data_IF_978505250821
#
_entry.id   IF_978505250821
#
_cell.length_a   1.000
_cell.length_b   1.000
_cell.length_c   1.000
_cell.angle_alpha   90.00
_cell.angle_beta   90.00
_cell.angle_gamma   90.00
#
_symmetry.space_group_name_H-M   'P 1'
#
loop_
_entity.id
_entity.type
_entity.pdbx_description
1 polymer ?
#
# COMPACT_ATOMS: atom_id res chain seq x y z
N UNK A 1 -11.21 -33.03 14.06
CA UNK A 1 -10.65 -31.75 15.26
C UNK A 1 -10.62 -31.42 16.02
N UNK A 2 -9.36 -31.56 16.60
CA UNK A 2 -9.19 -31.31 18.17
C UNK A 2 -9.91 -29.86 18.83
N UNK A 3 -10.40 -29.74 19.80
CA UNK A 3 -10.97 -28.77 20.23
C UNK A 3 -9.73 -27.91 20.95
N UNK A 4 -8.91 -27.18 19.78
CA UNK A 4 -7.72 -26.64 21.18
C UNK A 4 -9.06 -25.50 21.69
N UNK A 5 -7.93 -25.66 23.44
CA UNK A 5 -8.33 -24.81 23.90
C UNK A 5 -7.97 -23.35 24.10
N UNK A 6 -8.75 -22.67 24.29
CA UNK A 6 -8.87 -20.98 24.05
C UNK A 6 -7.46 -20.29 24.45
N UNK A 7 -6.65 -21.24 25.54
CA UNK A 7 -5.65 -20.77 25.54
C UNK A 7 -4.69 -20.73 24.83
N UNK A 8 -4.14 -22.14 23.88
CA UNK A 8 -3.90 -22.58 22.40
C UNK A 8 -3.94 -21.86 21.78
N UNK A 9 -5.19 -21.46 21.50
CA UNK A 9 -5.99 -20.45 20.64
C UNK A 9 -4.75 -19.22 20.73
N UNK A 10 -5.39 -18.71 21.41
CA UNK A 10 -4.58 -17.17 22.17
C UNK A 10 -3.02 -17.41 21.85
N UNK A 11 -2.72 -18.11 22.60
CA UNK A 11 -1.34 -18.50 22.06
C UNK A 11 -0.63 -18.90 20.74
N UNK A 12 -1.34 -19.10 19.96
CA UNK A 12 -1.26 -19.21 18.64
C UNK A 12 -1.19 -18.34 17.41
N UNK A 13 -2.45 -17.13 17.76
CA UNK A 13 -2.63 -16.19 16.56
C UNK A 13 -2.54 -15.07 17.55
N UNK A 14 -1.66 -14.74 19.05
CA UNK A 14 -1.92 -13.40 19.54
C UNK A 14 -1.17 -12.66 18.95
N UNK A 15 -0.57 -12.83 17.73
CA UNK A 15 -0.19 -11.11 16.50
C UNK A 15 -1.24 -10.32 16.57
N UNK A 16 -2.28 -11.31 15.70
CA UNK A 16 -3.12 -11.24 14.91
C UNK A 16 -4.23 -10.91 15.86
N UNK A 17 -4.25 -11.12 16.83
CA UNK A 17 -5.03 -10.67 18.39
C UNK A 17 -4.85 -8.99 18.25
N UNK A 18 -3.49 -8.75 18.58
CA UNK A 18 -2.87 -8.09 19.30
C UNK A 18 -2.95 -6.51 18.26
N UNK A 19 -3.22 -6.91 16.69
CA UNK A 19 -3.06 -6.39 15.51
C UNK A 19 -4.74 -5.58 15.57
N UNK A 20 -5.39 -6.56 15.90
CA UNK A 20 -6.98 -6.30 15.47
C UNK A 20 -7.75 -5.71 16.81
N UNK A 21 -6.74 -5.56 17.97
CA UNK A 21 -7.58 -4.78 19.38
C UNK A 21 -6.83 -3.25 19.30
N UNK A 22 -5.42 -2.95 18.36
CA UNK A 22 -5.16 -1.90 18.34
C UNK A 22 -5.70 -1.16 17.30
N UNK A 23 -5.76 -2.04 15.98
CA UNK A 23 -7.05 -1.02 14.73
C UNK A 23 -8.15 -0.60 15.13
N UNK A 24 -9.07 -1.81 16.31
CA UNK A 24 -10.14 -1.49 17.19
C UNK A 24 -10.12 0.01 17.67
N UNK A 25 -9.10 -0.35 18.72
CA UNK A 25 -8.75 1.07 19.63
C UNK A 25 -8.64 2.40 18.77
N UNK A 26 -7.87 2.34 17.26
CA UNK A 26 -7.91 3.47 16.02
C UNK A 26 -9.14 3.60 15.88
N UNK A 27 -9.87 3.11 15.66
CA UNK A 27 -11.14 2.95 14.67
C UNK A 27 -12.31 3.83 15.44
N UNK A 28 -12.59 3.45 17.14
CA UNK A 28 -13.26 3.63 17.87
C UNK A 28 -13.12 5.11 18.32
N UNK A 29 -12.42 6.07 17.95
CA UNK A 29 -11.68 7.54 17.94
C UNK A 29 -12.41 8.15 16.56
N UNK A 30 -12.39 7.60 15.27
CA UNK A 30 -12.51 8.07 14.19
C UNK A 30 -14.43 8.77 13.97
N UNK A 31 -14.39 9.73 13.16
CA UNK A 31 -15.57 10.36 13.22
C UNK A 31 -15.83 10.38 11.57
N UNK A 32 -17.11 10.66 11.20
CA UNK A 32 -17.71 10.86 10.07
C UNK A 32 -16.72 12.20 9.07
N UNK A 33 -16.20 11.57 8.28
CA UNK A 33 -15.80 13.19 7.21
C UNK A 33 -15.66 12.83 5.99
N UNK A 34 -15.66 13.82 4.95
CA UNK A 34 -15.11 13.56 3.34
C UNK A 34 -16.53 13.54 2.98
N UNK A 35 -16.44 12.26 1.75
CA UNK A 35 -17.07 12.20 1.09
C UNK A 35 -18.30 11.07 1.47
N UNK A 36 -17.93 10.30 2.96
CA UNK A 36 -18.87 9.43 4.00
C UNK A 36 -20.31 10.57 4.09
N UNK A 37 -19.96 11.98 4.45
CA UNK A 37 -20.84 12.69 5.06
C UNK A 37 -22.01 12.99 3.71
N UNK A 38 -21.23 12.48 2.34
CA UNK A 38 -22.35 12.74 1.11
C UNK A 38 -22.49 11.91 0.85
N UNK A 39 -22.45 10.25 1.12
CA UNK A 39 -22.96 9.06 0.69
C UNK A 39 -23.98 8.62 1.49
N UNK A 40 -23.97 9.17 2.65
CA UNK A 40 -25.09 9.15 3.66
C UNK A 40 -26.46 9.81 3.21
N UNK A 41 -26.35 10.61 2.56
CA UNK A 41 -27.08 11.66 2.30
C UNK A 41 -27.65 10.92 0.73
N UNK A 42 -27.20 10.43 0.12
CA UNK A 42 -27.66 9.70 -1.64
C UNK A 42 -28.74 9.29 -1.86
N UNK A 43 -29.05 7.90 -0.60
CA UNK A 43 -30.26 7.22 -1.01
C UNK A 43 -31.36 8.02 -0.41
N UNK A 44 -31.65 9.03 0.32
CA UNK A 44 -32.56 9.83 0.82
C UNK A 44 -33.96 10.05 -0.04
N UNK A 45 -33.45 10.38 -1.76
CA UNK A 45 -34.15 11.12 -2.78
C UNK A 45 -34.18 9.86 -3.56
N UNK A 46 -33.72 8.69 -3.93
CA UNK A 46 -33.80 7.92 -5.17
C UNK A 46 -33.53 6.84 -4.53
N UNK A 47 -33.66 5.73 -4.79
CA UNK A 47 -33.44 3.87 -4.93
C UNK A 47 -31.51 3.79 -5.28
N UNK A 48 -31.58 2.43 -4.76
CA UNK A 48 -30.33 2.28 -4.48
C UNK A 48 -30.15 1.58 -6.33
N UNK A 49 -31.25 0.98 -7.32
CA UNK A 49 -30.67 0.74 -8.09
C UNK A 49 -30.67 2.10 -9.37
N UNK A 50 -31.58 3.27 -9.15
CA UNK A 50 -31.75 3.98 -9.36
C UNK A 50 -29.98 4.99 -9.69
N UNK A 51 -29.28 4.88 -8.19
CA UNK A 51 -28.14 5.56 -7.97
C UNK A 51 -27.34 4.55 -8.63
N UNK A 52 -27.28 3.18 -8.79
CA UNK A 52 -26.08 3.09 -8.95
C UNK A 52 -26.26 2.69 -10.59
N UNK A 53 -27.68 2.87 -11.43
CA UNK A 53 -27.53 2.91 -13.10
C UNK A 53 -26.66 4.51 -13.31
N UNK A 54 -27.67 5.74 -12.25
CA UNK A 54 -26.73 7.34 -12.82
C UNK A 54 -25.31 6.47 -12.43
N UNK A 55 -24.61 6.44 -11.62
CA UNK A 55 -23.34 5.67 -11.00
C UNK A 55 -22.45 5.12 -12.92
N UNK A 56 -23.33 4.13 -13.24
CA UNK A 56 -22.50 3.20 -14.50
C UNK A 56 -22.46 4.79 -15.35
N UNK A 57 -23.56 5.21 -15.83
CA UNK A 57 -23.73 5.87 -17.21
C UNK A 57 -22.74 7.53 -16.39
N UNK A 58 -22.77 8.27 -15.64
CA UNK A 58 -22.13 9.36 -15.57
C UNK A 58 -21.21 9.60 -14.66
N UNK A 59 -20.74 8.69 -13.79
CA UNK A 59 -19.32 8.74 -13.13
C UNK A 59 -18.74 7.59 -13.01
N UNK A 60 -18.65 6.19 -12.38
CA UNK A 60 -18.02 5.57 -12.06
C UNK A 60 -18.44 3.45 -12.59
N UNK A 61 -17.13 2.79 -12.97
CA UNK A 61 -17.14 1.28 -12.84
C UNK A 61 -17.44 1.06 -11.43
N UNK A 62 -17.22 1.41 -10.37
CA UNK A 62 -16.74 0.62 -9.01
C UNK A 62 -18.74 0.24 -8.52
N UNK A 63 -19.68 -0.18 -9.08
CA UNK A 63 -20.79 -0.18 -8.75
C UNK A 63 -20.63 -1.41 -7.43
N UNK A 64 -20.04 -2.56 -7.24
CA UNK A 64 -20.11 -3.40 -6.19
C UNK A 64 -19.94 -2.64 -4.74
N UNK A 65 -19.06 -1.88 -4.99
CA UNK A 65 -18.12 -1.19 -3.81
C UNK A 65 -18.51 0.13 -3.53
N UNK A 66 -19.63 0.93 -4.46
CA UNK A 66 -20.38 1.58 -4.02
C UNK A 66 -21.48 1.58 -3.67
N UNK A 67 -22.25 0.13 -4.25
CA UNK A 67 -23.82 -0.23 -3.83
C UNK A 67 -23.46 -0.91 -1.72
N UNK A 68 -22.82 -1.36 -1.73
CA UNK A 68 -21.87 -1.43 -0.13
C UNK A 68 -21.85 -0.24 0.33
N UNK A 69 -21.22 0.65 -0.04
CA UNK A 69 -20.57 1.84 0.46
C UNK A 69 -21.94 2.83 1.16
N UNK A 70 -22.39 2.95 -0.52
CA UNK A 70 -24.05 3.55 0.44
C UNK A 70 -24.85 3.21 1.27
N UNK A 71 -25.07 1.73 1.00
CA UNK A 71 -25.92 1.08 2.53
C UNK A 71 -25.32 1.11 3.68
N UNK A 72 -23.70 0.84 3.51
CA UNK A 72 -23.22 0.25 4.84
C UNK A 72 -23.45 2.00 5.84
N UNK A 73 -22.76 3.16 5.21
CA UNK A 73 -22.61 4.75 5.93
C UNK A 73 -24.12 4.96 6.59
N UNK A 74 -24.72 4.41 6.16
CA UNK A 74 -26.09 4.88 6.76
C UNK A 74 -26.40 4.39 8.10
N UNK A 75 -25.36 3.26 7.87
CA UNK A 75 -25.46 2.57 9.24
C UNK A 75 -24.66 2.97 10.94
N UNK A 76 -24.92 2.69 11.97
CA UNK A 76 -24.09 2.90 12.70
C UNK A 76 -22.82 2.62 12.35
N UNK A 77 -22.40 3.24 12.55
CA UNK A 77 -20.71 3.63 12.52
C UNK A 77 -19.72 2.13 13.01
N UNK A 78 -20.06 1.65 14.24
CA UNK A 78 -19.30 0.80 14.76
C UNK A 78 -19.44 -0.35 14.24
N UNK A 79 -20.41 -0.31 13.29
CA UNK A 79 -20.55 -1.83 12.29
C UNK A 79 -19.81 -2.21 10.94
N UNK A 80 -19.45 -0.75 10.42
CA UNK A 80 -18.27 -0.76 9.76
C UNK A 80 -16.83 -0.77 10.36
N UNK A 81 -16.67 -0.36 11.38
CA UNK A 81 -15.72 -0.42 12.46
C UNK A 81 -15.01 -1.97 12.93
N UNK A 82 -16.28 -2.62 13.26
CA UNK A 82 -15.74 -3.92 13.38
C UNK A 82 -15.36 -4.60 12.29
N UNK A 83 -16.29 -4.42 10.81
CA UNK A 83 -15.81 -5.50 9.92
C UNK A 83 -14.34 -4.60 9.27
N UNK A 84 -14.39 -3.75 9.03
CA UNK A 84 -13.22 -2.88 8.59
C UNK A 84 -11.64 -3.47 9.23
N UNK A 85 -11.93 -3.74 10.54
CA UNK A 85 -11.01 -4.22 11.53
C UNK A 85 -10.93 -5.84 11.26
N UNK A 86 -11.69 -6.44 10.97
CA UNK A 86 -11.59 -8.34 11.04
C UNK A 86 -11.16 -8.32 9.72
N UNK A 87 -11.29 -7.50 8.44
CA UNK A 87 -11.04 -7.78 7.24
C UNK A 87 -9.58 -7.29 6.99
N UNK A 88 -9.07 -6.39 7.45
CA UNK A 88 -7.52 -5.73 7.89
C UNK A 88 -7.03 -7.31 8.33
N UNK A 89 -7.66 -7.65 9.53
CA UNK A 89 -7.19 -8.45 10.21
C UNK A 89 -6.54 -9.72 9.79
N UNK A 90 -8.25 -10.18 8.66
CA UNK A 90 -7.61 -11.65 7.75
C UNK A 90 -7.05 -10.84 6.67
N UNK A 91 -6.79 -9.79 6.21
CA UNK A 91 -5.69 -9.93 5.17
C UNK A 91 -4.40 -9.86 5.60
N UNK A 92 -3.94 -9.15 6.67
CA UNK A 92 -2.70 -9.36 7.50
C UNK A 92 -2.30 -10.27 7.57
N UNK A 93 -3.42 -11.48 8.18
CA UNK A 93 -3.09 -12.81 8.34
C UNK A 93 -2.35 -13.78 7.05
N UNK A 94 -3.44 -13.76 5.99
CA UNK A 94 -3.20 -14.00 4.46
C UNK A 94 -1.93 -13.91 4.55
N UNK A 95 -1.48 -12.07 4.23
CA UNK A 95 -0.41 -11.93 3.40
C UNK A 95 1.13 -12.42 4.21
N UNK A 96 1.01 -12.76 5.32
CA UNK A 96 1.90 -13.23 6.16
C UNK A 96 1.98 -14.37 6.05
N UNK A 97 0.76 -15.41 5.93
CA UNK A 97 0.45 -16.97 5.66
C UNK A 97 1.32 -17.32 4.28
N UNK A 98 1.48 -16.63 3.14
CA UNK A 98 1.79 -16.21 2.07
C UNK A 98 3.20 -16.76 1.95
N UNK A 99 4.11 -16.40 3.34
CA UNK A 99 5.90 -16.57 3.25
C UNK A 99 6.16 -17.11 4.42
N UNK A 100 5.13 -17.25 5.52
CA UNK A 100 5.18 -18.20 6.88
C UNK A 100 5.16 -19.46 6.47
N UNK A 101 5.88 -20.25 5.57
CA UNK A 101 5.65 -21.47 5.14
C UNK A 101 5.97 -22.75 6.52
N UNK A 102 6.71 -22.03 7.89
CA UNK A 102 7.16 -22.84 8.71
C UNK A 102 5.91 -22.47 9.82
N UNK A 103 5.05 -21.76 9.90
CA UNK A 103 4.30 -21.67 10.41
C UNK A 103 4.37 -21.13 12.25
N UNK A 104 5.25 -20.12 11.29
CA UNK A 104 6.46 -19.41 12.68
C UNK A 104 5.91 -18.28 13.26
N UNK A 105 5.37 -18.31 15.12
CA UNK A 105 4.97 -17.30 15.44
C UNK A 105 5.90 -15.76 15.63
N UNK A 106 7.17 -15.97 15.88
CA UNK A 106 8.21 -14.91 15.50
C UNK A 106 7.69 -14.24 14.32
N UNK A 107 7.89 -15.25 12.82
CA UNK A 107 7.99 -14.18 11.83
C UNK A 107 6.36 -14.27 11.76
N UNK A 108 5.00 -13.92 12.38
CA UNK A 108 3.90 -14.05 12.31
C UNK A 108 4.11 -12.07 13.17
N UNK A 109 4.84 -12.46 14.20
CA UNK A 109 5.41 -10.82 14.70
C UNK A 109 5.59 -9.98 14.26
N UNK A 110 6.55 -10.49 13.33
CA UNK A 110 7.37 -9.33 12.89
C UNK A 110 6.16 -8.75 11.69
N UNK A 111 5.84 -9.92 10.96
CA UNK A 111 5.05 -9.22 10.04
C UNK A 111 3.58 -8.47 10.38
N UNK A 112 3.28 -8.82 11.41
CA UNK A 112 2.09 -7.62 11.96
C UNK A 112 2.94 -6.33 12.64
N UNK A 113 4.04 -6.54 13.33
CA UNK A 113 4.76 -5.33 13.30
C UNK A 113 5.07 -4.44 11.91
N UNK A 114 5.25 -5.16 10.92
CA UNK A 114 5.20 -4.47 9.89
C UNK A 114 4.13 -3.35 9.05
N UNK A 115 2.95 -4.27 9.23
CA UNK A 115 1.63 -3.61 9.03
C UNK A 115 1.18 -2.74 9.83
N UNK A 116 1.71 -2.12 10.96
CA UNK A 116 1.35 -1.85 11.98
C UNK A 116 2.58 -0.16 11.75
N UNK A 117 3.41 -0.57 10.52
CA UNK A 117 4.16 0.82 9.96
C UNK A 117 3.30 1.58 9.21
N UNK A 118 2.36 0.92 8.25
CA UNK A 118 1.27 1.68 7.55
C UNK A 118 0.43 3.00 8.17
N UNK A 119 1.17 3.96 7.10
CA UNK A 119 0.19 5.08 7.37
C UNK A 119 -1.14 5.40 7.35
N UNK A 120 -1.67 4.49 8.36
CA UNK A 120 -3.06 4.11 8.40
C UNK A 120 -4.54 6.09 8.04
N UNK A 121 -3.69 6.96 9.15
CA UNK A 121 -4.62 8.18 8.41
C UNK A 121 -4.87 8.74 6.80
N UNK A 122 -4.27 7.90 6.09
CA UNK A 122 -4.15 8.50 4.85
C UNK A 122 -5.67 7.61 4.49
N UNK A 123 -5.88 6.59 5.08
CA UNK A 123 -7.26 6.23 4.29
C UNK A 123 -8.30 7.25 4.89
N UNK A 124 -8.13 8.22 5.76
CA UNK A 124 -9.23 9.36 5.78
C UNK A 124 -9.48 10.33 4.73
N UNK A 125 -8.46 10.09 4.11
CA UNK A 125 -8.03 11.52 2.51
C UNK A 125 -9.69 11.91 1.88
N UNK A 126 -10.60 10.78 2.09
CA UNK A 126 -12.20 11.04 0.73
C UNK A 126 -12.88 10.80 1.90
N UNK A 127 -12.92 10.30 3.16
CA UNK A 127 -13.88 9.65 3.98
C UNK A 127 -13.40 8.48 4.44
N UNK A 128 -13.70 7.83 5.67
CA UNK A 128 -13.23 6.42 6.19
C UNK A 128 -13.40 5.41 5.20
N UNK A 129 -14.82 5.50 5.47
CA UNK A 129 -15.39 4.39 4.71
C UNK A 129 -15.24 4.50 2.98
N UNK A 130 -15.25 5.46 2.61
CA UNK A 130 -14.84 5.48 1.03
C UNK A 130 -13.96 5.40 0.61
N UNK A 131 -12.69 5.71 1.52
CA UNK A 131 -11.11 5.42 1.10
C UNK A 131 -11.17 3.62 1.58
N UNK A 132 -11.97 3.18 2.70
CA UNK A 132 -11.45 2.00 3.16
C UNK A 132 -12.29 0.49 2.31
N UNK A 133 -13.23 0.92 2.10
CA UNK A 133 -13.82 0.06 0.97
C UNK A 133 -13.29 0.11 -0.63
N UNK A 134 -13.10 1.40 -0.77
CA UNK A 134 -12.24 1.62 -2.06
C UNK A 134 -10.47 0.96 -2.50
N UNK A 135 -9.80 0.91 -0.80
CA UNK A 135 -8.62 0.52 -1.29
C UNK A 135 -8.44 -0.76 -0.46
N UNK A 136 -8.84 -0.62 0.81
CA UNK A 136 -8.65 -1.46 2.11
C UNK A 136 -8.96 -2.89 1.63
N UNK A 137 -10.70 -2.63 1.67
CA UNK A 137 -11.07 -3.73 1.62
C UNK A 137 -10.84 -4.59 0.04
N UNK A 138 -10.75 -3.54 -1.13
CA UNK A 138 -9.80 -4.26 -2.24
C UNK A 138 -8.79 -5.43 -1.77
N UNK A 139 -8.27 -4.92 -1.17
CA UNK A 139 -6.82 -5.20 -1.04
C UNK A 139 -7.01 -6.90 0.30
N UNK A 140 -7.57 -6.55 1.01
CA UNK A 140 -8.12 -7.67 1.98
C UNK A 140 -9.15 -9.02 1.55
N UNK A 141 -10.12 -8.64 0.04
CA UNK A 141 -10.63 -9.21 0.05
C UNK A 141 -9.83 -10.10 -1.58
N UNK A 142 -8.70 -9.24 -2.14
CA UNK A 142 -7.91 -10.04 -2.57
C UNK A 142 -7.20 -10.99 -2.29
N UNK A 143 -6.63 -11.02 -0.89
CA UNK A 143 -5.62 -12.17 -0.12
C UNK A 143 -7.22 -13.16 0.26
N UNK A 144 -8.63 -12.90 0.30
CA UNK A 144 -9.28 -13.94 0.83
C UNK A 144 -9.18 -14.71 -0.48
N UNK A 145 -9.47 -13.73 -1.86
CA UNK A 145 -9.58 -14.40 -3.08
C UNK A 145 -8.63 -15.22 -3.49
N UNK A 146 -7.43 -15.53 -2.90
CA UNK A 146 -5.97 -15.88 -3.26
C UNK A 146 -6.33 -17.39 -2.15
N UNK A 147 -6.65 -17.69 -1.38
CA UNK A 147 -6.64 -19.25 -0.26
C UNK A 147 -6.69 -19.78 -1.23
N UNK A 148 -7.77 -20.22 -2.02
CA UNK A 148 -7.07 -21.38 -3.05
C UNK A 148 -6.20 -21.71 -3.39
N UNK A 149 -5.31 -20.43 -4.04
CA UNK A 149 -4.22 -20.54 -4.78
C UNK A 149 -3.03 -20.77 -3.36
N UNK A 150 -3.15 -20.20 -2.18
CA UNK A 150 -2.63 -20.33 -0.89
C UNK A 150 -2.40 -22.19 -0.78
N UNK A 151 -3.82 -22.79 -0.05
CA UNK A 151 -3.98 -23.64 -0.06
C UNK A 151 -3.06 -24.60 -1.10
N UNK A 152 -3.52 -24.48 -2.00
CA UNK A 152 -2.45 -24.96 -2.94
C UNK A 152 -0.97 -25.30 -2.98
N UNK A 153 -0.24 -24.31 -2.85
CA UNK A 153 1.05 -24.03 -1.92
C UNK A 153 1.48 -24.98 -0.63
N UNK A 154 0.54 -24.98 -0.10
CA UNK A 154 0.33 -25.94 1.36
C UNK A 154 0.30 -26.94 0.72
N UNK A 155 -0.29 -27.29 0.19
CA UNK A 155 -0.66 -29.23 -0.27
C UNK A 155 -1.92 -29.31 0.57
N UNK A 156 -3.01 -28.39 0.66
CA UNK A 156 -4.02 -28.33 1.53
C UNK A 156 -5.42 -28.31 0.40
N UNK A 157 -6.27 -29.28 0.48
CA UNK A 157 -7.43 -29.48 -0.11
C UNK A 157 -7.90 -27.94 0.12
N UNK A 158 -8.84 -27.63 -0.81
CA UNK A 158 -9.98 -26.34 -0.60
C UNK A 158 -11.30 -26.88 -0.35
N UNK A 159 -12.14 -26.48 0.44
CA UNK A 159 -13.54 -26.84 0.30
C UNK A 159 -14.22 -26.25 -0.02
N UNK A 160 -15.25 -26.78 -0.79
CA UNK A 160 -16.36 -25.74 -1.78
C UNK A 160 -16.70 -24.27 -0.61
N UNK A 161 -17.42 -24.30 -0.02
CA UNK A 161 -17.68 -23.18 0.58
C UNK A 161 -16.38 -21.83 0.79
N UNK A 162 -15.18 -22.33 0.65
CA UNK A 162 -14.02 -21.87 0.84
C UNK A 162 -13.87 -21.06 -0.88
N UNK A 163 -14.30 -21.89 -1.54
CA UNK A 163 -14.16 -21.36 -3.24
C UNK A 163 -15.07 -20.93 -3.26
N UNK A 164 -16.87 -20.80 -2.76
CA UNK A 164 -17.47 -19.22 -2.95
C UNK A 164 -17.51 -18.49 -2.16
N UNK A 165 -16.62 -18.48 -1.20
CA UNK A 165 -16.27 -17.06 -0.20
C UNK A 165 -15.62 -16.65 -1.60
N UNK A 166 -14.34 -17.33 -1.85
CA UNK A 166 -13.06 -16.58 -2.93
C UNK A 166 -13.51 -16.29 -3.88
N UNK A 167 -14.74 -16.39 -4.41
CA UNK A 167 -15.25 -16.19 -5.75
C UNK A 167 -16.20 -14.49 -5.74
N UNK A 168 -16.83 -14.97 -4.47
CA UNK A 168 -17.74 -13.66 -3.75
C UNK A 168 -16.28 -12.56 -3.50
N UNK A 169 -15.70 -12.54 -2.88
CA UNK A 169 -14.19 -11.34 -2.71
C UNK A 169 -13.88 -11.45 -3.31
N UNK A 170 -13.51 -12.16 -5.31
CA UNK A 170 -12.70 -12.31 -6.30
C UNK A 170 -13.69 -10.62 -6.63
N UNK A 171 -14.89 -10.77 -6.61
CA UNK A 171 -15.54 -10.04 -7.87
C UNK A 171 -15.88 -8.48 -6.83
N UNK A 172 -15.75 -8.24 -5.57
CA UNK A 172 -15.89 -7.22 -4.94
C UNK A 172 -13.93 -6.64 -5.19
N UNK A 173 -12.94 -7.04 -5.20
CA UNK A 173 -11.63 -6.99 -5.00
C UNK A 173 -10.96 -6.05 -6.38
N UNK A 174 -11.92 -7.17 -7.74
CA UNK A 174 -11.39 -6.59 -9.08
C UNK A 174 -12.35 -5.22 -9.20
N UNK A 175 -13.32 -4.91 -8.95
CA UNK A 175 -14.35 -4.11 -9.04
C UNK A 175 -13.43 -2.25 -8.94
N UNK A 176 -12.20 -2.28 -8.30
CA UNK A 176 -11.13 -0.84 -8.29
C UNK A 176 -10.33 -1.21 -8.91
N UNK A 177 -9.84 -0.31 -9.60
CA UNK A 177 -9.28 -0.25 -11.09
C UNK A 177 -7.74 -0.72 -10.75
N UNK A 178 -7.13 -0.23 -9.79
CA UNK A 178 -5.82 -0.90 -9.54
C UNK A 178 -5.49 -2.00 -8.88
N UNK A 179 -6.52 -2.24 -7.80
CA UNK A 179 -6.54 -3.86 -7.31
C UNK A 179 -7.27 -4.75 -8.41
N UNK A 180 -7.37 -4.53 -9.57
CA UNK A 180 -8.20 -5.70 -10.67
C UNK A 180 -6.76 -5.47 -11.47
N UNK A 181 -6.03 -4.28 -11.40
CA UNK A 181 -4.96 -4.27 -12.45
C UNK A 181 -3.89 -5.48 -11.83
N UNK A 182 -3.65 -5.55 -10.39
CA UNK A 182 -3.06 -5.96 -9.71
C UNK A 182 -2.98 -7.79 -9.63
N UNK A 183 -4.31 -7.89 -9.70
CA UNK A 183 -5.25 -9.09 -9.35
C UNK A 183 -4.88 -10.27 -11.04
N UNK A 184 -5.23 -9.51 -11.64
CA UNK A 184 -5.02 -9.74 -12.97
C UNK A 184 -3.76 -9.88 -13.89
N UNK A 185 -2.32 -8.97 -13.52
CA UNK A 185 -1.36 -9.20 -13.58
C UNK A 185 -0.78 -10.39 -13.47
N UNK A 186 -0.40 -9.99 -11.65
CA UNK A 186 0.06 -11.23 -10.96
C UNK A 186 -0.54 -12.81 -11.43
N UNK A 187 -1.84 -12.92 -11.49
CA UNK A 187 -2.79 -14.23 -11.74
C UNK A 187 -2.12 -14.82 -13.48
N UNK A 188 -2.05 -13.93 -14.25
CA UNK A 188 -1.65 -13.92 -15.41
C UNK A 188 -0.12 -14.34 -15.77
N UNK A 189 0.54 -13.87 -15.03
CA UNK A 189 2.16 -14.04 -15.09
C UNK A 189 2.15 -15.22 -14.24
N UNK A 190 1.52 -16.06 -13.10
CA UNK A 190 1.45 -16.89 -12.35
C UNK A 190 1.39 -18.02 -14.00
N UNK A 191 0.22 -17.94 -14.22
CA UNK A 191 -0.84 -18.78 -15.31
C UNK A 191 0.45 -19.14 -16.81
N UNK A 192 0.94 -17.97 -17.08
CA UNK A 192 1.69 -17.87 -18.05
C UNK A 192 3.09 -18.33 -17.62
N UNK A 193 3.82 -18.43 -16.61
CA UNK A 193 4.75 -19.72 -15.94
C UNK A 193 4.67 -20.66 -15.82
N UNK A 194 3.37 -21.32 -16.01
CA UNK A 194 2.96 -22.69 -15.65
C UNK A 194 3.06 -23.10 -16.99
N UNK A 195 2.33 -22.05 -17.89
CA UNK A 195 2.52 -23.06 -19.20
C UNK A 195 3.67 -22.64 -19.43
N UNK A 196 4.70 -22.31 -19.90
CA UNK A 196 6.02 -22.24 -20.32
C UNK A 196 6.90 -23.14 -19.92
N UNK A 197 6.89 -23.45 -18.36
CA UNK A 197 6.89 -24.65 -17.77
C UNK A 197 6.19 -25.98 -17.96
N UNK A 198 5.48 -26.18 -18.58
CA UNK A 198 4.93 -27.49 -19.02
C UNK A 198 4.02 -27.49 -17.93
N UNK A 199 3.30 -26.72 -16.86
CA UNK A 199 3.30 -27.41 -15.31
C UNK A 199 1.95 -27.73 -15.76
N UNK A 200 1.01 -28.30 -14.63
CA UNK A 200 -0.75 -28.38 -14.64
C UNK A 200 -1.07 -27.28 -14.39
N UNK A 201 -2.04 -26.62 -15.32
CA UNK A 201 -2.91 -25.41 -15.01
C UNK A 201 -3.97 -25.43 -13.77
N UNK A 202 -3.51 -24.67 -12.86
CA UNK A 202 -4.82 -24.78 -12.04
C UNK A 202 -6.29 -23.71 -12.78
N UNK A 203 -7.72 -24.73 -12.56
CA UNK A 203 -8.42 -24.20 -13.12
C UNK A 203 -9.13 -23.25 -12.35
N UNK A 204 -8.58 -22.80 -10.91
CA UNK A 204 -9.15 -21.81 -10.65
C UNK A 204 -8.41 -20.21 -11.03
N UNK A 205 -7.10 -20.58 -10.60
CA UNK A 205 -6.09 -19.46 -11.53
C UNK A 205 -6.58 -19.04 -12.78
N UNK A 206 -7.15 -19.88 -14.13
CA UNK A 206 -7.61 -19.26 -14.51
C UNK A 206 -9.19 -18.91 -14.61
N UNK A 207 -10.16 -19.13 -13.19
CA UNK A 207 -11.17 -18.30 -13.24
C UNK A 207 -10.75 -17.17 -13.12
N UNK A 208 -9.74 -16.99 -11.76
CA UNK A 208 -9.01 -15.21 -11.36
C UNK A 208 -8.92 -14.68 -12.63
N UNK A 209 -7.95 -15.26 -13.24
CA UNK A 209 -7.73 -14.30 -14.63
C UNK A 209 -8.77 -14.00 -15.61
N UNK A 210 -9.47 -15.13 -15.93
CA UNK A 210 -10.98 -14.57 -16.87
C UNK A 210 -11.58 -13.48 -15.77
N UNK A 211 -12.28 -13.59 -14.89
CA UNK A 211 -12.77 -12.67 -13.96
C UNK A 211 -12.31 -11.61 -14.35
N UNK A 212 -10.89 -11.70 -13.67
CA UNK A 212 -10.42 -10.11 -13.77
C UNK A 212 -9.83 -9.09 -14.99
N UNK A 213 -9.92 -10.53 -15.83
CA UNK A 213 -9.91 -9.91 -17.30
C UNK A 213 -11.24 -9.10 -18.08
N UNK A 214 -12.10 -9.94 -17.74
CA UNK A 214 -13.58 -9.16 -17.82
C UNK A 214 -14.45 -7.80 -17.16
N UNK A 215 -13.43 -8.00 -16.08
CA UNK A 215 -13.84 -6.78 -14.83
C UNK A 215 -12.94 -5.65 -15.58
N UNK A 216 -11.35 -5.79 -16.07
CA UNK A 216 -11.03 -4.92 -16.57
C UNK A 216 -11.38 -4.61 -18.20
N UNK A 217 -12.40 -5.19 -19.02
CA UNK A 217 -12.86 -4.73 -20.07
C UNK A 217 -14.04 -3.39 -19.42
N UNK A 218 -14.79 -4.11 -18.40
CA UNK A 218 -16.07 -3.57 -17.66
C UNK A 218 -15.55 -1.90 -17.42
N UNK A 219 -14.22 -2.09 -16.86
CA UNK A 219 -13.51 -0.71 -16.25
C UNK A 219 -13.34 0.15 -17.57
N UNK A 220 -13.14 -0.41 -18.30
CA UNK A 220 -12.78 0.41 -19.53
C UNK A 220 -13.43 0.84 -20.28
N UNK A 221 -14.71 0.43 -21.39
CA UNK A 221 -16.01 0.48 -21.53
C UNK A 221 -17.11 1.37 -20.88
N UNK A 222 -16.66 1.25 -19.34
CA UNK A 222 -17.93 2.12 -18.48
C UNK A 222 -17.93 3.52 -19.27
N UNK A 223 -19.28 3.81 -19.62
CA UNK A 223 -19.05 5.39 -20.34
C UNK A 223 -19.05 6.39 -19.08
N UNK A 224 -19.63 6.31 -17.74
CA UNK A 224 -19.18 7.10 -16.32
C UNK A 224 -17.73 6.93 -16.16
N UNK A 225 -16.77 6.44 -16.63
CA UNK A 225 -15.71 6.75 -16.17
C UNK A 225 -14.66 7.88 -17.00
N UNK A 226 -15.41 8.06 -18.52
CA UNK A 226 -15.24 8.73 -19.60
C UNK A 226 -15.44 10.47 -18.94
N UNK A 227 -16.94 10.68 -18.59
CA UNK A 227 -17.48 11.63 -18.16
C UNK A 227 -16.90 12.46 -16.82
N UNK A 228 -16.28 11.49 -16.31
CA UNK A 228 -15.87 11.95 -15.01
C UNK A 228 -14.05 12.02 -14.99
N UNK A 229 -13.74 11.28 -16.22
CA UNK A 229 -12.08 11.64 -16.42
C UNK A 229 -12.83 13.37 -17.32
N UNK A 230 -13.68 13.92 -18.38
CA UNK A 230 -14.01 14.94 -18.27
C UNK A 230 -13.96 16.29 -16.99
N UNK A 231 -14.82 15.72 -16.70
CA UNK A 231 -14.96 16.63 -15.13
C UNK A 231 -13.85 16.68 -14.55
N UNK A 232 -12.93 15.75 -14.46
CA UNK A 232 -11.73 15.86 -13.48
C UNK A 232 -10.85 16.97 -14.11
N UNK A 233 -10.60 16.78 -15.28
CA UNK A 233 -9.72 17.21 -16.14
C UNK A 233 -9.97 18.99 -15.84
N UNK A 234 -11.17 19.35 -15.77
CA UNK A 234 -11.63 20.47 -16.00
C UNK A 234 -11.88 21.28 -14.34
N UNK A 235 -11.81 20.19 -13.38
CA UNK A 235 -12.02 20.79 -12.13
C UNK A 235 -10.74 20.58 -11.38
N UNK A 236 -10.02 20.00 -11.50
CA UNK A 236 -8.38 19.64 -10.99
C UNK A 236 -7.47 19.40 -11.71
N UNK A 237 -7.37 19.41 -12.78
CA UNK A 237 -6.00 19.78 -13.21
C UNK A 237 -6.50 20.33 -15.08
N UNK A 238 -6.94 21.08 -15.40
CA UNK A 238 -7.29 21.50 -16.95
C UNK A 238 -6.07 21.24 -17.85
N UNK A 239 -4.87 21.63 -17.53
CA UNK A 239 -3.45 21.39 -18.54
C UNK A 239 -2.93 19.66 -18.50
N UNK A 240 -3.67 19.31 -17.86
CA UNK A 240 -3.86 17.55 -18.15
C UNK A 240 -3.94 16.71 -19.44
N UNK A 241 -5.11 17.80 -20.18
CA UNK A 241 -5.35 17.18 -21.47
C UNK A 241 -4.45 17.57 -22.41
N UNK A 242 -3.01 18.39 -22.30
CA UNK A 242 -2.29 18.58 -23.25
C UNK A 242 -0.89 17.92 -23.30
N UNK A 243 -1.18 16.55 -22.11
CA UNK A 243 0.22 15.87 -21.77
C UNK A 243 -0.13 14.63 -22.36
N UNK A 244 1.45 14.71 -23.16
CA UNK A 244 1.40 13.40 -23.94
C UNK A 244 1.85 12.64 -23.18
N UNK A 245 2.47 11.27 -23.63
CA UNK A 245 2.60 10.10 -22.78
C UNK A 245 4.35 10.46 -21.75
N UNK A 246 4.89 11.06 -22.68
CA UNK A 246 5.76 11.43 -22.05
C UNK A 246 5.89 12.28 -20.60
N UNK A 247 5.25 13.31 -20.22
CA UNK A 247 4.51 13.99 -19.02
C UNK A 247 4.08 12.92 -18.01
N UNK A 248 3.12 11.91 -18.64
CA UNK A 248 2.42 11.14 -17.79
C UNK A 248 3.00 10.23 -17.73
N UNK A 249 4.07 9.78 -17.92
CA UNK A 249 5.83 8.78 -17.60
C UNK A 249 5.94 9.26 -16.04
N UNK A 250 6.46 10.95 -16.62
CA UNK A 250 6.91 11.71 -15.88
C UNK A 250 6.40 11.51 -14.40
N UNK A 251 5.07 11.91 -14.57
CA UNK A 251 3.68 11.93 -13.41
C UNK A 251 3.75 10.65 -12.61
N UNK A 252 4.05 10.16 -13.29
CA UNK A 252 3.95 7.96 -12.50
C UNK A 252 5.04 7.67 -12.28
N UNK A 253 6.31 8.79 -12.35
CA UNK A 253 7.59 8.06 -11.32
C UNK A 253 8.32 9.22 -10.37
N UNK A 254 7.85 10.07 -10.73
CA UNK A 254 8.46 11.58 -9.76
C UNK A 254 7.21 11.22 -8.19
N UNK A 255 6.32 11.69 -8.98
CA UNK A 255 5.34 11.91 -7.29
C UNK A 255 5.50 10.71 -6.93
N UNK A 256 5.72 9.31 -7.27
CA UNK A 256 5.38 7.88 -6.54
C UNK A 256 6.94 8.15 -5.54
N UNK A 257 8.41 8.35 -6.07
CA UNK A 257 8.92 8.44 -5.51
C UNK A 257 8.85 9.58 -4.50
N UNK A 258 8.40 10.64 -4.44
CA UNK A 258 8.39 11.61 -3.79
C UNK A 258 7.56 11.49 -2.45
N UNK A 259 6.68 10.49 -3.07
CA UNK A 259 5.61 10.08 -1.70
C UNK A 259 6.14 9.16 -1.04
N UNK A 260 6.94 8.07 -1.36
CA UNK A 260 7.42 7.24 -1.14
C UNK A 260 8.13 7.27 0.43
N UNK A 261 9.32 8.41 -0.14
CA UNK A 261 10.03 9.15 0.86
C UNK A 261 9.19 10.00 1.93
N UNK A 262 8.23 10.72 1.69
CA UNK A 262 7.65 11.32 2.38
C UNK A 262 7.13 10.51 3.39
N UNK A 263 6.50 9.14 3.61
CA UNK A 263 6.45 8.42 4.76
C UNK A 263 7.54 7.82 5.59
N UNK A 264 8.73 8.10 4.70
CA UNK A 264 9.90 8.21 5.86
C UNK A 264 10.27 6.70 6.82
N UNK A 265 8.99 5.50 6.31
CA UNK A 265 9.73 4.62 6.97
C UNK A 265 9.54 2.72 5.90
N UNK A 266 8.37 2.92 5.68
CA UNK A 266 8.31 1.55 4.89
C UNK A 266 9.06 1.64 3.58
N UNK A 267 8.93 2.29 3.07
CA UNK A 267 10.40 2.26 1.51
C UNK A 267 11.98 2.08 1.85
N UNK A 268 12.05 3.40 2.68
CA UNK A 268 13.73 3.43 3.54
C UNK A 268 13.81 1.97 4.06
N UNK A 269 13.17 1.53 4.81
CA UNK A 269 12.90 -0.09 5.55
C UNK A 269 13.16 -1.12 4.54
N UNK A 270 12.51 -1.19 3.78
CA UNK A 270 12.34 -2.12 2.12
C UNK A 270 14.01 -1.86 1.49
N UNK A 271 14.19 -0.88 1.34
CA UNK A 271 15.15 -0.54 0.98
C UNK A 271 17.20 -0.83 1.75
N UNK A 272 16.30 -0.40 2.81
CA UNK A 272 17.75 -0.64 3.89
C UNK A 272 18.01 -2.39 3.94
N UNK A 273 16.65 -3.23 4.23
CA UNK A 273 16.59 -4.89 4.38
C UNK A 273 17.13 -5.39 3.15
N UNK A 274 16.61 -4.82 2.10
CA UNK A 274 17.14 -5.42 0.83
C UNK A 274 18.61 -5.01 0.47
N UNK A 275 19.35 -4.03 0.53
CA UNK A 275 20.54 -3.56 0.41
C UNK A 275 21.72 -4.84 1.28
N UNK A 276 20.71 -4.99 2.60
CA UNK A 276 21.62 -6.19 3.58
C UNK A 276 21.96 -7.01 3.01
N UNK A 277 20.01 -7.79 2.81
CA UNK A 277 20.20 -8.92 1.72
C UNK A 277 20.97 -9.51 0.78
N UNK A 278 21.44 -8.37 0.26
CA UNK A 278 22.00 -8.56 -0.98
C UNK A 278 23.91 -8.30 -0.52
N UNK A 279 24.09 -7.51 0.42
CA UNK A 279 25.31 -8.05 0.82
C UNK A 279 25.96 -8.96 1.11
N UNK A 280 24.94 -10.22 1.90
CA UNK A 280 25.35 -11.23 2.33
C UNK A 280 24.97 -12.50 0.70
N UNK A 281 24.49 -11.75 -0.07
CA UNK A 281 25.21 -12.85 -1.37
C UNK A 281 26.01 -12.23 -2.39
N UNK A 282 26.64 -11.42 -2.16
CA UNK A 282 28.16 -10.64 -2.77
C UNK A 282 29.30 -10.95 -1.77
N UNK A 283 30.22 -11.32 -3.31
CA UNK A 283 31.65 -11.92 -2.67
C UNK A 283 32.56 -10.58 -2.77
N UNK A 284 32.01 -9.92 -3.72
CA UNK A 284 33.46 -8.93 -4.18
C UNK A 284 32.98 -7.47 -3.43
N UNK A 285 34.52 -7.34 -2.59
CA UNK A 285 34.57 -6.10 -1.63
C UNK A 285 34.32 -4.95 -2.55
N UNK A 286 34.63 -4.71 -3.77
CA UNK A 286 33.64 -3.24 -4.46
C UNK A 286 32.37 -3.23 -4.55
N UNK A 287 31.97 -4.50 -4.35
CA UNK A 287 30.71 -4.20 -4.73
C UNK A 287 30.00 -3.89 -3.19
N UNK A 288 30.79 -4.97 -2.36
CA UNK A 288 29.57 -4.35 -0.88
C UNK A 288 30.14 -3.24 -0.59
N UNK A 289 31.38 -2.62 -1.08
CA UNK A 289 31.45 -0.66 -0.83
C UNK A 289 30.22 -0.24 -1.41
N UNK A 290 29.99 -0.27 -2.30
CA UNK A 290 28.99 0.62 -3.29
C UNK A 290 27.44 0.43 -2.21
N UNK A 291 27.26 -1.26 -2.13
CA UNK A 291 26.02 -1.66 -1.03
C UNK A 291 26.07 -0.61 0.20
N UNK A 292 27.10 -0.63 1.27
CA UNK A 292 27.15 0.10 2.07
C UNK A 292 27.06 1.66 1.78
N UNK A 293 27.37 2.22 0.36
CA UNK A 293 27.29 3.49 0.09
C UNK A 293 25.63 3.98 -0.15
N UNK A 294 25.06 2.74 -0.29
CA UNK A 294 23.41 2.56 -0.55
C UNK A 294 22.86 2.93 0.87
N UNK A 295 23.47 2.56 1.45
CA UNK A 295 22.16 2.38 3.16
C UNK A 295 23.15 3.62 3.69
N UNK A 296 24.38 4.07 3.19
CA UNK A 296 24.49 5.71 3.58
C UNK A 296 23.56 6.62 2.71
N UNK A 297 22.90 6.75 1.63
CA UNK A 297 22.61 6.95 0.89
C UNK A 297 20.74 7.31 1.33
N UNK A 298 20.55 6.21 1.49
CA UNK A 298 19.08 6.32 1.91
C UNK A 298 18.89 6.43 3.50
N UNK A 299 19.92 6.39 3.86
CA UNK A 299 19.52 6.87 5.59
C UNK A 299 20.12 8.39 5.23
N UNK A 300 20.77 8.95 4.91
CA UNK A 300 21.05 10.15 4.62
C UNK A 300 19.47 11.19 3.73
N UNK A 301 18.25 10.50 2.72
CA UNK A 301 17.80 11.43 2.35
C UNK A 301 16.63 11.02 3.30
N UNK A 302 16.37 10.24 4.31
CA UNK A 302 15.58 10.31 5.05
C UNK A 302 15.97 11.45 6.18
N UNK A 303 17.41 11.55 6.64
CA UNK A 303 17.13 12.30 7.56
C UNK A 303 17.39 13.97 6.87
N UNK A 304 17.67 14.02 5.53
CA UNK A 304 17.43 15.43 5.03
C UNK A 304 16.29 15.97 4.67
N UNK A 305 15.23 14.82 4.61
CA UNK A 305 13.63 15.03 4.29
C UNK A 305 13.21 15.41 5.69
N UNK A 306 13.75 14.53 6.58
CA UNK A 306 13.01 15.22 8.20
C UNK A 306 13.49 16.41 8.45
N UNK A 307 14.48 16.73 8.38
CA UNK A 307 14.94 18.30 8.15
C UNK A 307 14.53 19.43 7.87
N UNK A 308 13.58 18.86 6.36
CA UNK A 308 13.38 19.59 5.54
C UNK A 308 12.07 19.60 6.00
N UNK A 309 10.67 18.85 6.84
CA UNK A 309 9.64 18.98 7.19
C UNK A 309 9.83 19.73 8.45
N UNK A 310 10.71 19.44 9.33
CA UNK A 310 10.61 20.35 10.37
C UNK A 310 10.79 21.72 10.24
N UNK A 311 11.76 22.05 9.00
CA UNK A 311 11.74 23.46 8.87
C UNK A 311 10.46 24.17 8.12
N UNK A 312 10.08 23.49 7.76
CA UNK A 312 9.07 23.61 7.07
C UNK A 312 7.45 24.09 7.98
N UNK A 313 7.59 23.16 8.98
CA UNK A 313 6.49 23.26 9.97
C UNK A 313 6.99 24.63 11.06
N UNK A 314 8.15 25.16 10.99
CA UNK A 314 8.19 26.19 11.85
C UNK A 314 7.45 27.06 11.22
N UNK A 315 7.73 27.49 9.51
CA UNK A 315 7.63 28.77 8.90
C UNK A 315 6.00 28.76 8.67
N UNK A 316 5.29 27.80 8.87
CA UNK A 316 3.75 27.49 8.61
C UNK A 316 3.33 27.94 9.80
N UNK A 317 3.90 27.80 11.40
CA UNK A 317 3.43 27.82 12.39
C UNK A 317 3.16 29.43 13.01
N UNK A 318 4.18 30.24 12.34
CA UNK A 318 4.20 31.66 12.38
C UNK A 318 4.21 31.82 14.03
N UNK A 319 5.32 30.99 14.67
CA UNK A 319 5.13 31.41 16.02
C UNK A 319 6.87 31.48 16.23
N UNK A 320 6.64 32.83 16.84
CA UNK A 320 8.70 33.24 17.02
C UNK A 320 9.23 32.06 18.19
N UNK A 321 8.64 31.42 19.27
CA UNK A 321 9.41 30.36 19.78
C UNK A 321 10.21 28.63 18.71
N UNK A 322 8.52 28.74 17.99
CA UNK A 322 8.65 27.43 17.11
C UNK A 322 10.24 27.90 16.02
N UNK A 323 9.76 29.33 15.40
CA UNK A 323 10.84 29.44 14.49
C UNK A 323 12.36 29.71 14.88
N UNK A 324 12.48 29.72 16.21
CA UNK A 324 14.11 29.72 16.70
C UNK A 324 14.29 28.35 17.02
N UNK A 325 13.51 27.13 17.20
CA UNK A 325 13.93 25.52 17.02
C UNK A 325 14.08 25.29 15.93
N UNK A 326 13.20 25.66 14.90
CA UNK A 326 13.43 25.10 13.68
C UNK A 326 14.20 25.96 12.48
N UNK A 327 14.61 26.99 12.33
CA UNK A 327 15.86 27.53 12.31
C UNK A 327 17.11 27.13 11.97
N UNK A 328 17.87 26.54 12.89
CA UNK A 328 19.07 26.09 12.18
C UNK A 328 18.50 24.55 11.64
N UNK A 329 17.73 23.61 11.56
CA UNK A 329 17.24 22.73 10.42
C UNK A 329 17.00 23.37 8.81
N UNK A 330 16.47 24.83 8.89
CA UNK A 330 16.32 25.55 7.99
C UNK A 330 17.91 25.70 6.73
N UNK A 331 18.53 25.93 8.09
CA UNK A 331 20.04 26.67 7.53
C UNK A 331 20.49 25.53 7.16
N UNK A 332 20.35 24.47 7.55
CA UNK A 332 21.48 22.71 7.46
C UNK A 332 20.89 22.21 5.56
N UNK A 333 19.22 22.33 5.37
CA UNK A 333 18.67 22.23 4.56
C UNK A 333 18.84 23.06 3.31
N UNK A 334 19.13 24.53 4.09
CA UNK A 334 19.72 25.32 2.85
C UNK A 334 20.91 24.98 2.38
N UNK A 335 21.94 24.42 2.63
CA UNK A 335 23.04 24.64 2.33
C UNK A 335 23.27 23.66 0.96
N UNK A 336 22.19 22.60 0.61
CA UNK A 336 22.18 21.72 -0.44
C UNK A 336 20.61 22.55 -1.30
N UNK A 337 20.43 23.44 -1.45
CA UNK A 337 19.47 23.80 -2.02
C UNK A 337 18.77 22.87 -3.59
N UNK A 338 19.39 22.29 -4.28
CA UNK A 338 19.66 21.39 -5.23
C UNK A 338 18.52 20.11 -4.91
N UNK A 339 18.90 19.62 -3.55
CA UNK A 339 18.75 18.56 -2.80
C UNK A 339 17.13 18.62 -2.11
N UNK A 340 16.91 20.34 -1.53
CA UNK A 340 16.04 20.85 -0.72
C UNK A 340 14.77 20.59 -1.75
N UNK A 341 15.29 20.96 -3.26
CA UNK A 341 14.36 21.17 -4.11
C UNK A 341 14.13 19.83 -4.98
N UNK A 342 14.56 19.01 -4.99
CA UNK A 342 14.74 17.56 -5.48
C UNK A 342 13.39 16.79 -5.00
N UNK A 343 13.26 16.90 -3.23
CA UNK A 343 13.14 16.25 -2.14
C UNK A 343 11.59 17.04 -2.07
N UNK A 344 10.95 18.45 -2.41
CA UNK A 344 9.99 18.98 -2.07
C UNK A 344 8.59 18.01 -3.00
N UNK A 345 7.78 17.33 -2.67
CA UNK A 345 6.63 16.85 -2.81
C UNK A 345 6.02 17.81 -4.11
N UNK A 346 5.73 16.80 -5.31
CA UNK A 346 5.20 18.11 -6.32
C UNK A 346 3.90 18.11 -6.24
N UNK A 347 3.24 19.25 -6.89
CA UNK A 347 2.37 19.74 -6.85
C UNK A 347 1.84 20.06 -8.47
N UNK A 348 0.61 20.30 -8.49
CA UNK A 348 -0.07 21.17 -9.91
C UNK A 348 0.91 22.56 -10.16
N UNK A 349 1.65 22.98 -9.69
CA UNK A 349 2.02 24.03 -9.43
C UNK A 349 3.65 23.51 -10.02
N UNK A 350 4.07 22.39 -9.79
CA UNK A 350 5.77 22.73 -10.03
C UNK A 350 6.20 21.26 -10.98
N UNK A 351 5.13 21.36 -11.81
CA UNK A 351 5.64 20.25 -13.19
C UNK A 351 6.38 21.30 -14.33
N UNK A 352 6.05 22.20 -14.25
CA UNK A 352 6.24 23.05 -15.37
C UNK A 352 8.50 23.21 -15.06
N UNK A 353 8.55 22.96 -13.54
CA UNK A 353 9.80 22.39 -13.64
C UNK A 353 10.82 21.21 -13.13
N UNK A 354 11.07 20.64 -14.40
CA UNK A 354 11.81 19.39 -14.59
C UNK A 354 13.09 19.48 -13.52
N UNK A 355 13.49 18.87 -12.55
CA UNK A 355 14.13 18.33 -11.50
C UNK A 355 14.64 17.26 -12.05
N UNK A 356 15.64 17.77 -12.77
CA UNK A 356 16.88 16.67 -13.20
C UNK A 356 17.55 15.71 -11.87
N UNK A 357 17.76 16.59 -10.61
CA UNK A 357 18.03 15.22 -9.44
C UNK A 357 17.12 14.31 -8.98
N UNK A 358 15.57 15.05 -8.51
CA UNK A 358 14.66 14.41 -8.74
C UNK A 358 14.82 13.19 -9.10
N UNK A 359 14.84 12.92 -10.95
CA UNK A 359 14.91 12.00 -11.48
C UNK A 359 15.94 11.54 -11.35
N UNK A 360 17.18 11.52 -11.13
CA UNK A 360 18.03 10.78 -11.81
C UNK A 360 17.97 10.00 -9.99
N UNK A 361 17.75 10.36 -8.66
CA UNK A 361 17.32 10.09 -7.95
C UNK A 361 16.28 8.78 -7.68
N UNK A 362 15.05 9.03 -8.18
CA UNK A 362 14.26 8.39 -8.80
C UNK A 362 14.34 7.02 -9.09
N UNK A 363 15.21 7.16 -10.60
CA UNK A 363 15.87 6.48 -11.43
C UNK A 363 16.74 5.47 -10.57
N UNK A 364 17.55 5.86 -9.84
CA UNK A 364 18.49 5.21 -9.01
C UNK A 364 17.82 4.27 -8.14
N UNK A 365 16.94 4.77 -7.24
CA UNK A 365 16.35 4.07 -6.65
C UNK A 365 15.51 3.16 -6.72
N UNK A 366 14.99 3.04 -8.19
CA UNK A 366 13.74 1.91 -8.99
C UNK A 366 14.90 1.14 -9.59
N UNK A 367 15.99 1.12 -10.23
CA UNK A 367 17.07 0.29 -10.82
C UNK A 367 17.95 -0.54 -9.76
N UNK A 368 18.51 0.04 -8.83
CA UNK A 368 19.07 -0.47 -7.73
C UNK A 368 18.37 -1.57 -7.16
N UNK A 369 17.26 -0.82 -6.81
CA UNK A 369 15.77 -1.88 -6.36
C UNK A 369 15.49 -3.28 -6.94
N UNK A 370 15.43 -3.01 -7.92
CA UNK A 370 15.19 -3.93 -9.94
C UNK A 370 16.51 -5.31 -9.27
N UNK A 371 17.96 -4.55 -9.25
CA UNK A 371 18.91 -5.38 -9.44
C UNK A 371 19.15 -6.03 -8.26
N UNK A 372 18.96 -5.10 -7.20
CA UNK A 372 19.20 -6.10 -5.87
C UNK A 372 18.72 -7.02 -5.68
N UNK A 373 16.79 -6.83 -5.62
CA UNK A 373 15.63 -8.07 -5.82
C UNK A 373 16.56 -9.16 -6.83
N UNK A 374 17.08 -8.91 -7.93
CA UNK A 374 17.00 -10.47 -8.81
C UNK A 374 18.18 -10.66 -8.04
N UNK A 375 19.29 -10.09 -7.88
CA UNK A 375 20.38 -10.68 -7.08
C UNK A 375 19.82 -11.44 -5.88
N UNK A 376 19.40 -11.22 -5.02
CA UNK A 376 18.80 -11.42 -3.41
C UNK A 376 17.91 -12.93 -3.79
N UNK A 377 17.05 -13.17 -5.08
CA UNK A 377 16.13 -13.94 -5.08
C UNK A 377 16.82 -14.83 -6.22
N UNK A 378 17.76 -14.90 -6.93
CA UNK A 378 18.12 -15.30 -7.84
C UNK A 378 17.07 -15.92 -9.01
N UNK A 379 16.41 -14.93 -8.76
CA UNK A 379 14.79 -15.27 -9.66
C UNK A 379 14.17 -13.89 -9.94
N UNK A 380 13.04 -14.05 -10.41
CA UNK A 380 12.52 -12.87 -10.84
C UNK A 380 10.86 -12.21 -9.60
N UNK A 381 11.10 -13.38 -8.95
CA UNK A 381 9.79 -13.14 -7.81
C UNK A 381 9.41 -12.63 -7.07
N UNK A 382 10.80 -11.56 -6.73
CA UNK A 382 10.82 -10.20 -6.05
C UNK A 382 10.61 -9.20 -6.61
N UNK A 383 10.87 -8.96 -7.98
CA UNK A 383 11.17 -7.93 -8.81
C UNK A 383 10.09 -8.25 -9.67
N UNK A 384 8.80 -9.09 -9.54
CA UNK A 384 7.58 -9.19 -10.18
C UNK A 384 7.08 -8.40 -9.25
N UNK A 385 7.03 -9.15 -8.19
CA UNK A 385 6.17 -8.06 -7.11
C UNK A 385 6.44 -6.27 -6.91
N UNK A 386 7.95 -6.17 -6.68
CA UNK A 386 8.05 -4.69 -6.45
C UNK A 386 7.16 -4.31 -7.55
N UNK A 387 8.00 -4.32 -8.79
CA UNK A 387 7.40 -3.62 -10.55
C UNK A 387 5.79 -3.91 -10.12
N UNK A 388 5.12 -4.87 -9.79
CA UNK A 388 3.78 -4.87 -9.87
C UNK A 388 2.95 -3.87 -8.64
N UNK A 389 3.37 -3.67 -7.27
CA UNK A 389 3.21 -2.56 -6.95
C UNK A 389 3.51 -1.07 -7.45
N UNK A 390 4.73 -1.25 -8.16
CA UNK A 390 4.80 0.28 -8.13
C UNK A 390 3.82 0.66 -9.73
N UNK A 391 3.67 -0.11 -10.07
CA UNK A 391 2.48 0.14 -11.57
C UNK A 391 1.63 -0.16 -10.96
N UNK A 392 1.20 -0.60 -10.38
CA UNK A 392 -0.04 -0.24 -9.02
C UNK A 392 -0.06 1.79 -8.98
N UNK A 393 0.92 2.00 -8.63
CA UNK A 393 0.38 3.52 -8.40
C UNK A 393 0.90 4.15 -9.91
N UNK A 394 1.46 3.72 -10.31
CA UNK A 394 2.13 4.23 -11.93
C UNK A 394 0.99 4.38 -12.75
N UNK A 395 -0.40 3.44 -12.82
CA UNK A 395 -1.34 4.00 -13.33
C UNK A 395 -2.29 5.45 -12.96
N UNK A 396 -2.29 5.61 -11.63
CA UNK A 396 -2.52 6.81 -11.41
C UNK A 396 -1.86 7.72 -12.65
N UNK A 397 -0.93 7.85 -12.73
CA UNK A 397 0.03 8.73 -14.22
C UNK A 397 -1.50 9.28 -15.20
N UNK A 398 -1.86 8.33 -15.73
CA UNK A 398 -3.52 8.48 -16.66
C UNK A 398 -4.42 9.02 -16.31
N UNK A 399 -4.37 9.50 -14.34
CA UNK A 399 -5.89 10.04 -14.33
C UNK A 399 -5.45 11.23 -13.64
N UNK A 400 -6.22 12.90 -14.17
CA UNK A 400 -6.29 13.91 -13.98
C UNK A 400 -5.86 13.77 -12.15
N UNK A 401 -6.64 13.28 -11.54
CA UNK A 401 -6.76 13.17 -10.12
C UNK A 401 -5.24 12.96 -9.35
N UNK A 402 -4.42 12.55 -10.33
CA UNK A 402 -2.55 12.56 -9.80
C UNK A 402 -1.94 12.79 -8.45
N UNK A 403 -2.19 13.80 -8.09
CA UNK A 403 -2.13 14.54 -7.14
C UNK A 403 -2.44 14.65 -6.00
N UNK A 404 -4.35 15.12 -6.17
CA UNK A 404 -5.66 15.21 -4.96
C UNK A 404 -6.00 13.76 -4.60
N UNK A 405 -5.56 12.88 -5.43
CA UNK A 405 -6.30 11.19 -4.62
C UNK A 405 -4.83 10.78 -4.12
N UNK A 406 -3.69 11.55 -3.74
CA UNK A 406 -2.64 11.46 -2.61
C UNK A 406 -2.05 10.34 -2.28
N UNK A 407 -1.46 9.96 -1.27
CA UNK A 407 -0.64 8.99 -0.47
C UNK A 407 -2.11 7.60 -0.82
N UNK A 408 -2.95 7.86 -0.62
CA UNK A 408 -4.32 6.56 -0.62
C UNK A 408 -3.69 6.07 -1.64
N UNK A 409 -3.62 6.36 -2.54
CA UNK A 409 -3.19 5.60 -4.33
C UNK A 409 -1.94 4.79 -4.18
N UNK A 410 -0.81 5.23 -2.85
CA UNK A 410 0.51 4.07 -2.79
C UNK A 410 -0.09 2.83 -2.03
N UNK A 411 -1.58 2.87 -1.26
CA UNK A 411 -1.76 1.60 -0.31
C UNK A 411 -1.02 0.08 -0.88
N UNK A 412 -2.09 -0.25 -1.77
CA UNK A 412 -1.24 -1.63 -2.68
C UNK A 412 0.13 -1.50 -2.94
N UNK A 413 1.00 -0.16 -3.09
CA UNK A 413 2.33 -0.39 -2.94
C UNK A 413 3.08 -0.61 -1.70
N UNK A 414 2.69 0.12 -0.83
CA UNK A 414 3.27 -0.02 0.14
C UNK A 414 3.19 -1.23 1.32
N UNK A 415 1.31 -1.93 0.91
CA UNK A 415 1.26 -2.99 1.19
C UNK A 415 2.01 -4.39 0.22
N UNK A 416 2.40 -4.46 -0.41
CA UNK A 416 3.76 -5.06 -1.32
C UNK A 416 4.96 -4.90 -1.03
N UNK A 417 5.41 -4.09 -0.50
CA UNK A 417 6.68 -3.57 -0.02
C UNK A 417 6.47 -4.11 1.06
N UNK A 418 5.83 -4.21 2.36
CA UNK A 418 5.72 -4.98 3.56
C UNK A 418 5.77 -6.80 3.84
N UNK A 419 5.17 -7.13 1.94
CA UNK A 419 5.27 -8.15 1.98
C UNK A 419 6.58 -8.38 1.65
N UNK A 420 7.00 -7.91 1.08
CA UNK A 420 8.81 -8.09 0.30
C UNK A 420 9.78 -7.96 1.08
N UNK A 421 9.35 -7.01 2.16
CA UNK A 421 10.39 -6.73 3.11
C UNK A 421 10.32 -8.26 4.02
N UNK A 422 8.79 -8.56 4.44
CA UNK A 422 8.87 -10.30 4.80
C UNK A 422 9.40 -11.32 4.22
N UNK A 423 9.23 -11.24 2.59
CA UNK A 423 9.63 -12.35 1.73
C UNK A 423 11.47 -12.10 2.31
N UNK A 424 12.14 -11.58 2.13
CA UNK A 424 13.53 -10.88 2.20
C UNK A 424 13.90 -11.20 3.86
N UNK A 425 13.05 -10.85 4.74
CA UNK A 425 13.23 -11.66 6.38
C UNK A 425 13.41 -13.41 6.51
N UNK A 426 12.32 -13.93 5.71
CA UNK A 426 11.68 -15.02 5.61
C UNK A 426 13.03 -15.88 5.25
N UNK A 427 13.52 -15.34 4.13
CA UNK A 427 14.67 -15.79 3.26
C UNK A 427 16.04 -15.88 4.03
N UNK A 428 16.05 -14.69 4.31
CA UNK A 428 17.52 -14.07 5.65
C UNK A 428 17.68 -15.50 6.87
N UNK A 429 16.30 -15.52 7.31
CA UNK A 429 16.39 -17.11 8.51
C UNK A 429 16.45 -17.98 7.79
N UNK A 430 15.99 -18.41 6.67
CA UNK A 430 16.28 -20.14 5.47
C UNK A 430 17.34 -20.43 5.34
N UNK A 431 18.34 -19.18 4.98
CA UNK A 431 19.17 -19.30 4.78
C UNK A 431 20.79 -19.13 6.27
N UNK A 432 20.09 -18.97 7.37
CA UNK A 432 21.06 -18.61 8.63
C UNK A 432 21.60 -17.58 8.58
N UNK A 433 21.37 -16.23 7.86
CA UNK A 433 22.09 -15.33 7.62
C UNK A 433 21.88 -14.29 9.05
N UNK A 434 20.79 -14.82 9.45
CA UNK A 434 20.44 -13.67 11.22
C UNK A 434 20.37 -14.67 12.00
N UNK A 435 21.67 -14.25 12.78
CA UNK A 435 22.16 -14.78 14.36
C UNK A 435 21.01 -14.23 15.18
N UNK A 436 21.23 -15.02 16.52
CA UNK A 436 20.25 -14.39 17.80
C UNK A 436 20.44 -12.87 17.81
N UNK A 437 21.63 -11.99 17.45
CA UNK A 437 21.73 -11.21 17.98
C UNK A 437 21.15 -10.09 17.21
N UNK A 438 20.96 -10.33 16.15
CA UNK A 438 21.07 -9.91 15.09
C UNK A 438 18.94 -9.91 14.79
N UNK A 439 19.09 -10.71 15.15
CA UNK A 439 17.48 -11.11 15.38
C UNK A 439 16.55 -10.13 16.66
N UNK A 440 17.16 -10.10 17.74
CA UNK A 440 16.60 -9.15 18.81
C UNK A 440 17.07 -7.89 18.55
N UNK A 441 17.88 -7.53 17.58
CA UNK A 441 17.91 -6.35 17.17
C UNK A 441 16.88 -6.05 16.16
N UNK A 442 16.79 -6.51 15.46
CA UNK A 442 15.87 -6.34 14.36
C UNK A 442 13.95 -6.34 14.84
N UNK A 443 14.19 -6.93 15.81
CA UNK A 443 12.68 -7.55 16.64
C UNK A 443 12.49 -6.63 17.36
N UNK A 444 13.47 -5.59 18.27
CA UNK A 444 13.20 -3.98 18.98
C UNK A 444 12.99 -3.21 18.08
N UNK A 445 14.18 -3.11 17.00
CA UNK A 445 13.69 -2.17 16.16
C UNK A 445 12.65 -1.99 15.37
N UNK A 446 11.55 -3.30 14.91
CA UNK A 446 10.47 -3.33 14.50
C UNK A 446 9.27 -2.83 16.07
N UNK A 447 9.69 -3.16 16.81
CA UNK A 447 8.27 -2.72 18.30
C UNK A 447 8.73 -1.63 17.94
N UNK A 448 10.19 -0.91 18.31
CA UNK A 448 10.23 0.43 18.24
C UNK A 448 9.65 1.48 16.92
N UNK A 449 9.93 0.93 16.16
CA UNK A 449 9.20 2.06 14.63
C UNK A 449 7.82 1.72 14.62
N UNK A 450 7.11 0.22 15.03
CA UNK A 450 6.10 0.77 14.70
C UNK A 450 5.07 0.95 15.78
N UNK A 451 5.61 1.20 17.26
CA UNK A 451 4.81 1.93 18.15
C UNK A 451 5.20 3.43 18.02
N UNK A 452 6.07 3.35 17.34
CA UNK A 452 5.96 4.78 17.38
C UNK A 452 5.01 5.68 15.82
N UNK A 453 5.47 4.68 15.32
CA UNK A 453 4.21 4.91 13.98
C UNK A 453 2.49 4.85 14.27
N UNK A 454 2.58 3.91 15.17
CA UNK A 454 1.05 3.75 15.65
C UNK A 454 0.43 5.14 16.11
N UNK A 455 1.44 4.99 17.20
CA UNK A 455 1.11 6.15 18.64
C UNK A 455 1.01 7.49 17.67
N UNK A 456 1.69 7.92 16.39
CA UNK A 456 1.77 9.50 15.35
C UNK A 456 0.30 9.01 14.81
N UNK A 457 -0.03 8.09 14.20
CA UNK A 457 -1.36 7.83 13.79
C UNK A 457 -2.38 7.66 14.19
N UNK A 458 -2.46 7.56 15.26
CA UNK A 458 -3.83 7.51 16.24
C UNK A 458 -3.73 9.20 16.54
N UNK A 459 -2.74 9.81 16.72
CA UNK A 459 -2.96 11.06 17.23
C UNK A 459 -3.22 11.79 16.01
N UNK A 460 -2.83 11.52 14.97
CA UNK A 460 -3.27 12.65 13.76
C UNK A 460 -5.17 12.28 13.85
N UNK A 461 -5.01 10.85 13.75
CA UNK A 461 -7.11 10.45 13.62
C UNK A 461 -7.33 10.83 15.00
N UNK A 462 -6.93 11.29 16.58
CA UNK A 462 -7.64 11.78 17.14
C UNK A 462 -8.20 12.91 16.91
N UNK A 463 -7.30 14.23 16.86
CA UNK A 463 -6.80 15.51 16.40
C UNK A 463 -7.34 16.04 15.24
N UNK A 464 -7.16 14.95 14.30
CA UNK A 464 -7.75 16.06 12.84
C UNK A 464 -9.34 15.13 12.19
N UNK A 465 -9.30 13.94 12.85
CA UNK A 465 -10.73 13.08 12.16
C UNK A 465 -11.13 12.24 13.23
N UNK A 466 -10.90 12.74 14.50
CA UNK A 466 -11.69 12.32 15.47
C UNK A 466 -13.03 12.47 15.46
N UNK A 467 -13.75 11.81 16.31
CA UNK A 467 -15.56 12.22 16.91
C UNK A 467 -15.82 13.33 17.36
N UNK A 468 -14.52 14.23 17.83
CA UNK A 468 -14.98 15.45 18.49
C UNK A 468 -14.08 16.67 17.27
N UNK A 469 -13.44 16.19 16.15
CA UNK A 469 -12.69 17.18 15.36
C UNK A 469 -13.97 17.88 14.65
#
# INVERSE_FOLDING_TARGET
MEKLSVKNFVLKYYPFILFFVLMLAMHLVMGVNGDDIKYAKVLSNQTLVDYINYRYHNWSSRLVIESILVVLVRQNMILWEIFDCVLYTFAVYYAIKLFNHKDSKHIAFLGVLLFLMYPFHEMASAGWMATTLNYLWCFALAMISSIPLINLLYGKKTNVLVYVISILALIFAVNQEQSCALIFGLNFIFLANNLIKKEKLNKYNILVVLVSFASLIFILTCPGNSIRYATEVSYWYPQFANYGILEKIYLGIIPTFALLLEEKIIFPLFYLILTLATVTKVENKNVKYILYLNIFFILFLVVFKTLLDISTLGTALNSATLSHLTNPFGTIVNLIPPLKNALVVMSYETISDINVLTIMIALYLLISSCLMLIKVFDGFEGLILFIAGFMSKFITAFSPTVFVSGPRTLMFFYFILIMLILMLIVKLFDEDKINSKWDKWMTRSFIVLAGLNYFFVFAIVFVKYGLFS
#
